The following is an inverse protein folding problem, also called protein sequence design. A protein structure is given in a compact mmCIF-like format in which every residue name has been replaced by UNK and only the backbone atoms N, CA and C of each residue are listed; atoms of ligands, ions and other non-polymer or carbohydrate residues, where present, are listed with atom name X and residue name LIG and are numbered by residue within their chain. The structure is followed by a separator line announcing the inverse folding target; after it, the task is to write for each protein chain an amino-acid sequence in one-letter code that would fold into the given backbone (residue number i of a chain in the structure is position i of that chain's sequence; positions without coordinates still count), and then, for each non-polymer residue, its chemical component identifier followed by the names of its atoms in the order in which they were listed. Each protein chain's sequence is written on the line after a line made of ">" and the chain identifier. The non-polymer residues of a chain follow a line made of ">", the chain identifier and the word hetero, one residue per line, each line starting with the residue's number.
data_IF_237153682291
#
_entry.id   IF_237153682291
#
_cell.length_a   1.000
_cell.length_b   1.000
_cell.length_c   1.000
_cell.angle_alpha   90.00
_cell.angle_beta   90.00
_cell.angle_gamma   90.00
#
_symmetry.space_group_name_H-M   'P 1'
#
loop_
_entity.id
_entity.type
_entity.pdbx_description
1 polymer ?
#
# COMPACT_ATOMS: atom_id res chain seq x y z
N UNK A 1 6.91 -36.29 -51.56
CA UNK A 1 7.87 -35.54 -50.83
C UNK A 1 8.76 -36.32 -49.99
N UNK A 2 9.92 -36.50 -50.86
CA UNK A 2 11.40 -35.72 -50.70
C UNK A 2 11.81 -35.23 -49.25
N UNK A 3 13.19 -35.54 -48.75
CA UNK A 3 14.38 -36.23 -49.28
C UNK A 3 15.00 -36.86 -48.25
N UNK A 4 15.60 -38.00 -47.83
CA UNK A 4 16.60 -38.68 -47.05
C UNK A 4 18.32 -37.95 -48.10
N UNK A 5 18.92 -37.11 -47.34
CA UNK A 5 20.12 -36.94 -47.59
C UNK A 5 20.87 -37.15 -47.02
N UNK A 6 22.11 -37.83 -46.02
CA UNK A 6 22.99 -37.99 -45.35
C UNK A 6 24.57 -37.26 -45.40
N UNK A 7 24.89 -36.40 -44.31
CA UNK A 7 26.02 -35.98 -44.05
C UNK A 7 26.99 -35.83 -44.75
N UNK A 8 28.00 -34.58 -44.72
CA UNK A 8 29.51 -35.65 -43.80
C UNK A 8 29.42 -34.70 -42.44
N UNK A 9 30.19 -35.36 -41.16
CA UNK A 9 30.58 -34.84 -39.99
C UNK A 9 31.78 -34.73 -39.85
N UNK A 10 32.07 -33.35 -39.15
CA UNK A 10 33.41 -33.21 -38.70
C UNK A 10 33.38 -31.97 -37.55
N UNK A 11 33.29 -32.59 -36.19
CA UNK A 11 34.77 -32.56 -35.01
C UNK A 11 34.82 -31.35 -34.24
N UNK A 12 34.33 -31.33 -33.19
CA UNK A 12 34.97 -30.59 -31.70
C UNK A 12 34.34 -29.43 -32.06
N UNK A 13 33.98 -28.70 -30.30
CA UNK A 13 34.47 -28.70 -29.23
C UNK A 13 33.39 -28.77 -28.42
N UNK A 14 33.80 -28.91 -26.99
CA UNK A 14 33.00 -29.10 -26.01
C UNK A 14 33.44 -27.60 -25.38
N UNK A 15 32.12 -27.09 -25.12
CA UNK A 15 31.90 -26.03 -24.27
C UNK A 15 30.74 -26.55 -23.27
N UNK A 16 30.77 -26.85 -22.14
CA UNK A 16 30.61 -27.27 -20.75
C UNK A 16 29.37 -25.59 -20.66
N UNK A 17 28.58 -25.76 -21.01
CA UNK A 17 27.80 -25.13 -20.03
C UNK A 17 26.61 -25.30 -19.01
N UNK A 18 26.94 -25.60 -18.24
CA UNK A 18 25.79 -26.35 -16.91
C UNK A 18 24.16 -25.18 -17.17
N UNK A 19 23.51 -26.03 -17.62
CA UNK A 19 21.97 -26.08 -17.87
C UNK A 19 21.62 -25.44 -16.16
N UNK A 20 21.74 -24.47 -15.58
CA UNK A 20 20.93 -24.08 -14.51
C UNK A 20 19.30 -23.56 -14.87
N UNK A 21 18.74 -24.44 -14.59
CA UNK A 21 17.14 -24.93 -14.72
C UNK A 21 16.78 -23.33 -13.84
N UNK A 22 15.95 -22.63 -14.43
CA UNK A 22 15.58 -20.83 -14.40
C UNK A 22 14.27 -21.66 -13.97
N UNK A 23 14.30 -21.88 -12.57
CA UNK A 23 13.15 -21.62 -11.53
C UNK A 23 12.11 -20.60 -11.45
N UNK A 24 11.26 -20.59 -13.15
CA UNK A 24 10.83 -18.85 -13.16
C UNK A 24 10.00 -19.02 -11.82
N UNK A 25 10.72 -18.45 -11.43
CA UNK A 25 9.20 -18.16 -9.96
C UNK A 25 8.35 -17.23 -10.48
N UNK A 26 7.23 -17.55 -10.61
CA UNK A 26 5.87 -17.12 -11.22
C UNK A 26 5.89 -15.97 -9.98
N UNK A 27 6.07 -14.79 -10.19
CA UNK A 27 6.12 -13.46 -9.24
C UNK A 27 4.48 -13.16 -9.42
N UNK A 28 3.45 -13.75 -8.50
CA UNK A 28 1.80 -13.27 -8.34
C UNK A 28 2.09 -12.32 -8.77
N UNK A 29 1.38 -11.59 -9.08
CA UNK A 29 1.02 -9.62 -9.60
C UNK A 29 0.31 -9.18 -7.77
N UNK A 30 1.59 -8.59 -7.33
CA UNK A 30 0.84 -7.83 -6.23
C UNK A 30 0.12 -6.88 -7.06
N UNK A 31 -1.48 -6.81 -6.37
CA UNK A 31 -2.25 -6.11 -6.56
C UNK A 31 -2.37 -4.98 -5.44
N UNK A 32 -2.57 -3.65 -6.03
CA UNK A 32 -2.37 -2.83 -4.73
C UNK A 32 -3.84 -2.83 -3.75
N UNK A 33 -4.01 -2.69 -2.79
CA UNK A 33 -5.28 -2.84 -2.31
C UNK A 33 -6.49 -1.50 -2.80
N UNK A 34 -7.47 -1.36 -2.87
CA UNK A 34 -8.59 -0.67 -3.26
C UNK A 34 -8.33 0.67 -2.75
N UNK A 35 -8.13 1.83 -3.37
CA UNK A 35 -7.65 3.11 -3.11
C UNK A 35 -6.07 3.81 -3.02
N UNK A 36 -5.10 2.71 -3.43
CA UNK A 36 -3.81 2.92 -3.20
C UNK A 36 -3.63 2.90 -4.92
N UNK A 37 -3.07 3.84 -5.62
CA UNK A 37 -2.67 4.25 -6.95
C UNK A 37 -0.96 4.33 -7.34
N UNK A 38 -0.61 2.88 -8.27
CA UNK A 38 0.55 2.65 -8.22
C UNK A 38 2.34 3.06 -8.73
N UNK A 39 1.55 4.33 -9.61
CA UNK A 39 1.65 5.35 -10.25
C UNK A 39 2.10 6.64 -9.39
N UNK A 40 1.97 6.40 -7.92
CA UNK A 40 2.43 7.10 -7.41
C UNK A 40 4.20 7.74 -6.92
N UNK A 41 4.38 8.58 -7.92
CA UNK A 41 5.97 9.08 -7.92
C UNK A 41 6.03 9.61 -6.42
N UNK A 42 7.16 8.43 -5.68
CA UNK A 42 6.84 9.02 -4.50
C UNK A 42 7.20 10.48 -4.24
N UNK A 43 6.67 11.20 -3.87
CA UNK A 43 6.97 12.08 -3.22
C UNK A 43 7.18 12.37 -1.69
N UNK A 44 8.43 12.45 -1.87
CA UNK A 44 9.10 12.24 -0.71
C UNK A 44 8.41 12.96 0.36
N UNK A 45 7.72 11.91 1.27
CA UNK A 45 6.53 11.95 2.53
C UNK A 45 7.70 12.62 2.96
N UNK A 46 7.83 14.08 3.41
CA UNK A 46 8.75 14.64 4.33
C UNK A 46 8.43 13.67 5.46
N UNK A 47 10.00 13.09 5.48
CA UNK A 47 10.11 12.33 7.01
C UNK A 47 10.45 13.25 7.87
N UNK A 48 9.54 14.24 8.19
CA UNK A 48 9.26 15.25 9.05
C UNK A 48 8.63 14.78 10.19
N UNK A 49 9.13 15.16 11.21
CA UNK A 49 8.83 14.22 12.68
C UNK A 49 7.30 14.07 12.76
N UNK A 50 7.46 12.76 13.46
CA UNK A 50 5.84 12.17 14.31
C UNK A 50 4.83 12.18 12.72
N UNK A 51 5.34 11.12 12.07
CA UNK A 51 4.34 10.03 11.50
C UNK A 51 3.89 9.08 12.63
N UNK A 52 2.12 9.00 12.38
CA UNK A 52 1.62 8.56 12.88
C UNK A 52 1.80 7.05 13.20
N UNK A 53 2.45 6.13 12.08
CA UNK A 53 3.08 5.05 12.04
C UNK A 53 4.09 4.43 12.82
N UNK A 54 4.52 5.30 13.22
CA UNK A 54 6.02 5.70 15.02
C UNK A 54 5.76 5.67 15.47
N UNK A 55 4.65 6.56 16.39
CA UNK A 55 4.65 7.07 17.58
C UNK A 55 3.29 6.26 17.79
N UNK A 56 2.78 5.29 16.76
CA UNK A 56 0.89 4.34 17.36
C UNK A 56 0.28 5.73 17.76
N UNK A 57 -0.27 6.97 17.54
CA UNK A 57 -0.99 7.65 18.11
C UNK A 57 -1.28 8.87 17.10
N UNK A 58 -2.20 9.20 17.38
CA UNK A 58 -3.07 10.53 16.35
C UNK A 58 -2.71 11.50 16.84
N UNK A 59 -1.94 12.57 15.69
CA UNK A 59 -1.46 13.69 16.63
C UNK A 59 -2.87 14.92 17.30
N UNK A 60 -1.90 15.32 17.91
CA UNK A 60 -3.40 16.29 18.87
C UNK A 60 -3.14 18.14 16.98
N UNK A 61 -4.30 18.24 17.64
CA UNK A 61 -4.69 19.06 16.62
C UNK A 61 -3.74 20.78 16.03
N UNK A 62 -2.87 20.72 17.38
CA UNK A 62 -1.60 21.50 17.25
C UNK A 62 -0.67 21.17 16.28
N UNK A 63 0.08 20.00 17.08
CA UNK A 63 0.75 19.26 15.35
C UNK A 63 0.10 19.11 14.63
N UNK A 64 -1.18 18.53 14.10
CA UNK A 64 -1.27 18.36 13.17
C UNK A 64 -1.27 19.70 12.33
N UNK A 65 -1.73 20.71 12.55
CA UNK A 65 -1.77 22.42 12.30
C UNK A 65 -0.95 22.86 11.52
N UNK A 66 0.45 22.63 12.10
CA UNK A 66 1.85 22.98 12.05
C UNK A 66 2.84 21.94 11.16
N UNK A 67 2.39 20.28 10.84
CA UNK A 67 2.85 19.78 10.01
C UNK A 67 2.12 20.13 8.49
N UNK A 68 0.43 20.19 8.63
CA UNK A 68 -0.21 21.16 7.38
C UNK A 68 0.54 22.35 6.75
N UNK A 69 0.72 23.48 7.47
CA UNK A 69 0.90 24.58 7.55
C UNK A 69 2.43 24.88 6.79
N UNK A 70 3.34 23.89 7.00
CA UNK A 70 4.57 23.31 6.66
C UNK A 70 4.60 22.93 5.12
N UNK A 71 3.64 22.07 5.35
CA UNK A 71 2.91 21.03 4.02
C UNK A 71 2.93 22.66 2.93
N UNK A 72 2.02 22.96 3.05
CA UNK A 72 1.58 24.32 2.67
C UNK A 72 2.02 25.53 2.59
N UNK A 73 2.92 25.33 3.12
CA UNK A 73 3.83 26.63 2.88
C UNK A 73 4.54 27.34 1.19
N UNK A 74 4.79 26.28 0.37
CA UNK A 74 4.95 26.62 -0.89
C UNK A 74 3.58 26.83 -1.47
N UNK A 75 2.75 26.78 -1.23
CA UNK A 75 1.03 27.02 -1.61
C UNK A 75 1.05 28.67 -1.02
N UNK A 76 1.72 29.24 0.04
CA UNK A 76 1.37 30.32 0.54
C UNK A 76 -0.22 30.30 1.53
N UNK A 77 0.00 29.11 1.51
CA UNK A 77 -1.65 28.97 2.70
C UNK A 77 -1.03 28.79 4.02
N UNK A 78 -2.32 30.00 4.52
CA UNK A 78 -2.26 29.32 6.29
C UNK A 78 -3.12 28.77 7.35
N UNK A 79 -2.97 27.85 7.97
CA UNK A 79 -4.27 26.95 8.07
C UNK A 79 -4.66 27.36 9.24
N UNK A 80 -6.31 27.87 9.36
CA UNK A 80 -6.99 28.07 10.72
C UNK A 80 -7.07 27.23 11.48
N UNK A 81 -6.92 27.48 13.08
CA UNK A 81 -7.60 26.25 13.90
C UNK A 81 -8.62 24.99 13.77
N UNK A 82 -9.70 25.77 13.32
CA UNK A 82 -10.85 25.53 12.91
C UNK A 82 -10.80 24.35 12.25
N UNK A 83 -9.69 24.76 10.81
CA UNK A 83 -9.69 23.80 9.66
C UNK A 83 -8.93 22.68 10.33
N UNK A 84 -8.42 22.59 11.15
CA UNK A 84 -7.11 21.24 11.74
C UNK A 84 -8.34 20.77 12.46
N UNK A 85 -8.96 21.18 13.27
CA UNK A 85 -9.71 20.84 14.21
C UNK A 85 -10.75 20.19 14.02
N UNK A 86 -11.42 20.29 12.68
CA UNK A 86 -12.19 19.34 11.81
C UNK A 86 -11.64 18.35 11.03
N UNK A 87 -10.54 18.60 10.36
CA UNK A 87 -9.70 17.45 10.14
C UNK A 87 -9.39 15.97 10.91
N UNK A 88 -9.35 16.42 12.12
CA UNK A 88 -8.92 15.34 13.29
C UNK A 88 -9.92 15.03 13.40
N UNK A 89 -10.96 15.56 13.77
CA UNK A 89 -12.93 15.23 14.10
C UNK A 89 -13.36 14.11 12.76
N UNK A 90 -12.47 14.64 11.90
CA UNK A 90 -12.88 13.82 10.34
C UNK A 90 -12.25 12.57 10.62
N UNK A 91 -10.90 12.63 10.50
CA UNK A 91 -10.16 11.10 11.28
C UNK A 91 -10.19 10.68 11.90
N UNK A 92 -10.98 10.45 13.51
CA UNK A 92 -11.43 10.60 14.27
C UNK A 92 -12.81 9.51 14.15
N UNK A 93 -13.50 10.20 13.28
CA UNK A 93 -14.87 9.55 13.13
C UNK A 93 -14.39 8.19 12.20
N UNK A 94 -13.77 8.93 11.03
CA UNK A 94 -13.38 7.53 10.08
C UNK A 94 -13.09 6.47 10.47
N UNK A 95 -11.86 6.63 11.17
CA UNK A 95 -11.09 4.82 11.96
C UNK A 95 -11.53 4.71 12.74
N UNK A 96 -12.89 5.23 13.47
CA UNK A 96 -14.01 4.54 14.46
C UNK A 96 -14.72 3.95 13.54
N UNK A 97 -15.39 4.38 12.54
CA UNK A 97 -15.84 3.77 11.44
C UNK A 97 -15.03 2.67 10.83
N UNK A 98 -14.15 2.40 10.99
CA UNK A 98 -13.60 1.46 9.90
C UNK A 98 -12.97 0.47 11.41
N UNK A 99 -12.97 0.72 12.13
CA UNK A 99 -12.56 -0.48 13.55
C UNK A 99 -14.07 -1.03 14.00
N UNK A 100 -15.27 -0.42 14.41
CA UNK A 100 -16.70 -1.06 13.93
C UNK A 100 -16.58 -2.19 14.02
N UNK A 101 -16.61 -2.31 12.63
CA UNK A 101 -17.47 -3.62 12.02
C UNK A 101 -16.72 -4.61 12.60
N UNK A 102 -15.13 -4.45 12.59
CA UNK A 102 -14.06 -5.41 13.15
C UNK A 102 -14.45 -5.91 14.55
N UNK A 103 -14.79 -5.02 15.36
CA UNK A 103 -14.94 -5.59 16.61
C UNK A 103 -16.78 -6.53 16.86
N UNK A 104 -17.32 -6.49 15.72
CA UNK A 104 -18.52 -6.94 15.46
C UNK A 104 -17.92 -8.40 15.09
N UNK A 105 -17.24 -8.73 14.24
CA UNK A 105 -16.90 -10.19 13.70
C UNK A 105 -15.88 -10.72 14.71
N UNK A 106 -15.41 -9.98 16.26
CA UNK A 106 -14.99 -10.37 17.08
C UNK A 106 -15.88 -11.41 18.10
N UNK A 107 -15.72 -12.85 18.12
CA UNK A 107 -16.69 -13.12 19.19
C UNK A 107 -15.98 -13.71 20.29
N UNK A 108 -14.46 -13.79 20.06
CA UNK A 108 -13.65 -13.67 20.75
C UNK A 108 -12.28 -13.52 21.23
N UNK A 109 -11.86 -12.99 19.94
CA UNK A 109 -9.73 -13.36 19.69
C UNK A 109 -9.51 -11.71 18.96
N UNK A 110 -8.37 -11.67 19.33
CA UNK A 110 -7.88 -10.34 18.66
C UNK A 110 -7.90 -10.14 17.33
N UNK A 111 -8.17 -8.79 16.88
CA UNK A 111 -8.64 -8.00 15.78
C UNK A 111 -7.41 -8.58 14.85
N UNK A 112 -7.38 -9.10 14.32
CA UNK A 112 -6.34 -9.39 12.22
C UNK A 112 -6.71 -8.42 11.34
N UNK A 113 -5.83 -8.09 11.08
CA UNK A 113 -5.62 -7.56 9.50
C UNK A 113 -6.60 -7.97 8.52
N UNK A 114 -6.71 -9.69 8.34
CA UNK A 114 -7.68 -10.21 7.91
C UNK A 114 -9.40 -9.77 8.07
N UNK A 115 -9.71 -9.97 9.54
CA UNK A 115 -10.53 -9.60 9.76
C UNK A 115 -11.32 -7.46 9.27
N UNK A 116 -9.71 -6.72 9.55
CA UNK A 116 -9.89 -5.77 8.88
C UNK A 116 -10.44 -5.56 7.09
N UNK A 117 -9.85 -6.51 6.68
CA UNK A 117 -10.00 -6.91 5.05
C UNK A 117 -11.52 -7.30 4.48
N UNK A 118 -11.69 -8.18 5.33
CA UNK A 118 -13.55 -9.08 5.77
C UNK A 118 -14.36 -7.89 5.53
N UNK A 119 -13.96 -7.30 6.62
CA UNK A 119 -14.72 -5.95 7.32
C UNK A 119 -14.83 -4.76 6.05
N UNK A 120 -13.99 -4.58 5.24
CA UNK A 120 -14.14 -3.33 3.93
C UNK A 120 -14.68 -4.34 2.76
N UNK A 121 -14.34 -5.53 2.64
CA UNK A 121 -15.06 -6.30 1.73
C UNK A 121 -16.70 -6.19 1.90
N UNK A 122 -16.87 -6.53 3.01
CA UNK A 122 -18.87 -7.18 3.33
C UNK A 122 -19.41 -5.45 3.33
N UNK A 123 -18.66 -4.15 3.25
CA UNK A 123 -18.96 -2.96 3.45
C UNK A 123 -18.03 -2.02 3.01
N UNK A 124 -18.23 -1.50 1.43
CA UNK A 124 -17.24 -1.12 0.90
C UNK A 124 -17.64 1.07 1.39
N UNK A 125 -19.09 0.93 1.56
CA UNK A 125 -19.58 2.18 1.99
C UNK A 125 -18.32 2.95 3.47
N UNK A 126 -17.74 1.79 3.88
CA UNK A 126 -17.01 2.49 5.50
C UNK A 126 -15.44 3.22 4.72
N UNK A 127 -15.31 2.69 3.62
CA UNK A 127 -14.00 3.97 3.14
C UNK A 127 -14.84 5.05 2.69
N UNK A 128 -15.98 5.29 2.18
CA UNK A 128 -16.37 6.68 1.68
C UNK A 128 -16.57 6.50 0.24
N UNK A 129 -17.44 6.06 -0.10
CA UNK A 129 -18.18 6.21 -1.22
C UNK A 129 -19.45 6.12 -1.37
N UNK A 130 -20.28 6.80 -2.23
CA UNK A 130 -22.03 6.64 -2.16
C UNK A 130 -22.00 5.53 -3.44
#
# INVERSE_FOLDING_TARGET
>A
MSKLQRLPIEFASVEEEEEVEQIVQRRIPLTAPLGVSITSKRKSVCRWGGTCQNSGKLPDTMTLKTVLEKKLEKEGMKLLMDSASVLNNGLDAFITRLIKPCLSLVQRQRVSMLNLRAAMELNPRVLGED
#
